data_IF_474708821383
#
_entry.id   IF_474708821383
#
_cell.length_a   1.000
_cell.length_b   1.000
_cell.length_c   1.000
_cell.angle_alpha   90.00
_cell.angle_beta   90.00
_cell.angle_gamma   90.00
#
_symmetry.space_group_name_H-M   'P 1'
#
loop_
_entity.id
_entity.type
_entity.pdbx_description
1 polymer ?
#
# COMPACT_ATOMS: atom_id res chain seq x y z
N UNK A 1 -4.20 -20.18 -6.41
CA UNK A 1 -3.31 -20.42 -7.55
C UNK A 1 -3.42 -21.80 -8.46
N UNK A 2 -2.96 -22.54 -7.76
CA UNK A 2 -2.40 -24.16 -8.75
C UNK A 2 -3.71 -24.26 -9.56
N UNK A 3 -4.96 -24.17 -8.97
CA UNK A 3 -6.43 -24.28 -9.94
C UNK A 3 -6.23 -23.81 -11.08
N UNK A 4 -6.32 -22.32 -10.93
CA UNK A 4 -6.11 -21.22 -12.60
C UNK A 4 -5.04 -21.92 -13.39
N UNK A 5 -3.62 -21.98 -12.87
CA UNK A 5 -2.03 -22.55 -13.59
C UNK A 5 -2.24 -23.51 -14.12
N UNK A 6 -2.97 -24.47 -13.55
CA UNK A 6 -3.36 -26.16 -14.12
C UNK A 6 -4.08 -26.12 -15.16
N UNK A 7 -5.90 -25.49 -14.80
CA UNK A 7 -6.41 -25.74 -15.59
C UNK A 7 -6.40 -24.54 -16.72
N UNK A 8 -6.34 -23.35 -16.72
CA UNK A 8 -6.19 -22.32 -17.36
C UNK A 8 -7.24 -21.49 -17.44
N UNK A 9 -8.20 -21.95 -16.32
CA UNK A 9 -9.86 -21.20 -16.57
C UNK A 9 -9.59 -20.01 -15.70
N UNK A 10 -10.36 -19.24 -16.67
CA UNK A 10 -10.34 -17.27 -16.02
C UNK A 10 -11.42 -17.41 -15.21
N UNK A 11 -10.93 -16.52 -14.38
CA UNK A 11 -12.05 -15.71 -13.31
C UNK A 11 -12.61 -14.48 -13.33
N UNK A 12 -13.62 -14.30 -12.83
CA UNK A 12 -14.68 -13.11 -12.56
C UNK A 12 -13.85 -12.23 -11.93
N UNK A 13 -14.10 -10.81 -12.17
CA UNK A 13 -13.94 -9.82 -11.42
C UNK A 13 -14.12 -10.24 -9.64
N UNK A 14 -15.32 -10.54 -9.30
CA UNK A 14 -15.90 -11.11 -8.32
C UNK A 14 -15.33 -11.93 -7.58
N UNK A 15 -14.68 -13.25 -8.26
CA UNK A 15 -13.93 -13.92 -7.57
C UNK A 15 -12.57 -13.65 -7.36
N UNK A 16 -11.79 -12.70 -8.18
CA UNK A 16 -10.27 -12.27 -7.62
C UNK A 16 -10.53 -11.66 -6.66
N UNK A 17 -11.55 -10.30 -6.22
CA UNK A 17 -11.72 -9.55 -5.16
C UNK A 17 -12.22 -10.37 -4.35
N UNK A 18 -12.88 -11.73 -4.07
CA UNK A 18 -13.09 -12.90 -2.80
C UNK A 18 -11.65 -13.18 -2.64
N UNK A 19 -10.68 -13.62 -3.84
CA UNK A 19 -9.67 -14.03 -3.38
C UNK A 19 -8.33 -13.48 -2.90
N UNK A 20 -8.66 -11.92 -2.58
CA UNK A 20 -7.52 -10.90 -2.43
C UNK A 20 -6.16 -10.78 -4.01
N UNK A 21 -7.42 -11.17 -4.88
CA UNK A 21 -5.92 -10.68 -6.01
C UNK A 21 -5.72 -9.75 -6.17
N UNK A 22 -7.44 -8.68 -6.19
CA UNK A 22 -7.40 -7.33 -6.56
C UNK A 22 -8.54 -6.76 -5.51
N UNK A 23 -7.87 -5.23 -4.65
CA UNK A 23 -8.68 -4.75 -3.83
C UNK A 23 -9.76 -4.16 -4.13
N UNK A 24 -10.50 -3.94 -5.46
CA UNK A 24 -11.12 -2.77 -5.73
C UNK A 24 -12.08 -3.82 -6.71
N UNK A 25 -12.91 -3.62 -7.38
CA UNK A 25 -13.83 -3.84 -8.58
C UNK A 25 -14.52 -2.37 -8.87
N UNK A 26 -14.76 -2.03 -10.07
CA UNK A 26 -15.56 -1.36 -10.70
C UNK A 26 -16.22 -1.33 -11.71
N UNK A 27 -17.15 0.02 -12.22
CA UNK A 27 -17.92 -0.59 -13.35
C UNK A 27 -16.74 -0.73 -14.87
N UNK A 28 -17.00 -0.64 -16.13
CA UNK A 28 -16.42 -1.19 -17.18
C UNK A 28 -16.16 0.44 -17.89
N UNK A 29 -14.93 0.74 -17.89
CA UNK A 29 -14.22 1.27 -18.07
C UNK A 29 -13.56 2.83 -17.13
N UNK A 30 -13.85 2.43 -16.16
CA UNK A 30 -13.31 3.26 -14.94
C UNK A 30 -12.35 3.11 -14.62
N UNK A 31 -11.37 1.33 -14.91
CA UNK A 31 -10.51 0.70 -13.92
C UNK A 31 -9.31 2.07 -13.90
N UNK A 32 -9.12 3.01 -14.90
CA UNK A 32 -8.19 3.78 -15.16
C UNK A 32 -8.18 5.15 -13.98
N UNK A 33 -9.61 5.49 -13.94
CA UNK A 33 -10.09 6.44 -13.11
C UNK A 33 -9.80 5.97 -11.60
N UNK A 34 -9.92 4.62 -11.38
CA UNK A 34 -10.14 4.51 -10.30
C UNK A 34 -8.63 4.13 -9.58
N UNK A 35 -7.79 3.72 -10.72
CA UNK A 35 -6.43 3.45 -10.81
C UNK A 35 -5.49 5.19 -9.93
N UNK A 36 -6.30 5.83 -10.93
CA UNK A 36 -5.22 7.56 -10.27
C UNK A 36 -6.17 8.05 -9.22
N UNK A 37 -7.34 7.55 -8.95
CA UNK A 37 -7.93 7.70 -7.62
C UNK A 37 -7.13 7.20 -6.18
N UNK A 38 -6.20 6.30 -6.72
CA UNK A 38 -5.26 5.30 -6.15
C UNK A 38 -4.25 5.92 -5.87
N UNK A 39 -3.21 6.53 -6.95
CA UNK A 39 -2.16 6.70 -6.74
C UNK A 39 -2.44 8.12 -6.22
N UNK A 40 -2.97 9.22 -6.60
CA UNK A 40 -3.43 10.60 -5.72
C UNK A 40 -3.64 9.93 -4.47
N UNK A 41 -3.85 8.72 -3.42
CA UNK A 41 -3.94 8.48 -2.31
C UNK A 41 -2.49 8.28 -1.60
N UNK A 42 -2.10 8.03 -2.27
CA UNK A 42 -0.74 6.68 -2.48
C UNK A 42 0.09 8.29 -1.87
N UNK A 43 0.47 9.33 -2.85
CA UNK A 43 1.40 10.08 -3.53
C UNK A 43 1.19 11.22 -2.23
N UNK A 44 0.76 11.37 -1.03
CA UNK A 44 0.04 12.15 -0.21
C UNK A 44 1.22 11.66 0.73
N UNK A 45 1.61 10.73 0.91
CA UNK A 45 2.75 9.80 1.72
C UNK A 45 4.45 10.78 1.32
N UNK A 46 5.16 10.49 2.46
CA UNK A 46 6.63 10.58 2.34
C UNK A 46 7.28 9.70 1.50
N UNK A 47 7.49 9.47 0.09
CA UNK A 47 7.90 8.27 -0.86
C UNK A 47 9.21 7.60 -0.08
N UNK A 48 9.80 8.11 0.34
CA UNK A 48 11.12 6.94 1.07
C UNK A 48 11.18 6.31 1.92
N UNK A 49 9.64 6.67 2.87
CA UNK A 49 9.06 5.70 4.29
C UNK A 49 8.12 4.44 2.97
N UNK A 50 7.16 5.21 2.41
CA UNK A 50 6.04 4.49 1.01
C UNK A 50 7.73 2.88 0.83
N UNK A 51 8.69 3.72 0.16
CA UNK A 51 9.62 2.52 -0.38
C UNK A 51 10.14 1.87 0.54
N UNK A 52 10.23 2.26 1.95
CA UNK A 52 10.80 1.13 3.09
C UNK A 52 9.61 0.33 3.26
N UNK A 53 9.11 0.61 3.61
CA UNK A 53 7.76 -0.27 4.25
C UNK A 53 7.65 -0.98 2.93
N UNK A 54 7.01 -1.06 2.03
CA UNK A 54 7.22 -1.71 0.65
C UNK A 54 8.20 -2.66 0.24
N UNK A 55 9.83 -2.73 0.45
CA UNK A 55 10.87 -3.25 0.94
C UNK A 55 10.28 -4.41 2.01
N UNK A 56 10.33 -3.82 3.21
CA UNK A 56 9.86 -4.46 4.44
C UNK A 56 8.92 -5.62 3.96
N UNK A 57 8.22 -4.91 3.69
CA UNK A 57 6.99 -6.35 3.41
C UNK A 57 6.88 -7.08 2.37
N UNK A 58 7.53 -6.61 1.32
CA UNK A 58 7.87 -7.58 0.37
C UNK A 58 9.39 -8.80 1.01
N UNK A 59 10.32 -8.13 1.88
CA UNK A 59 10.79 -9.47 2.94
C UNK A 59 10.37 -10.27 3.40
N UNK A 60 9.65 -9.75 3.86
CA UNK A 60 8.80 -10.85 5.20
C UNK A 60 8.07 -11.85 4.48
N UNK A 61 7.35 -11.62 3.59
CA UNK A 61 6.57 -12.62 2.90
C UNK A 61 7.58 -14.04 2.88
N UNK A 62 8.98 -14.18 2.69
CA UNK A 62 10.10 -15.20 2.15
C UNK A 62 10.83 -15.12 3.61
N UNK A 63 11.16 -14.38 4.44
CA UNK A 63 11.87 -14.21 5.88
C UNK A 63 11.27 -15.07 6.83
N UNK A 64 12.18 -15.45 7.87
CA UNK A 64 11.91 -15.90 9.11
C UNK A 64 11.23 -14.66 9.87
N UNK A 65 10.67 -14.76 10.66
CA UNK A 65 10.70 -13.78 11.87
C UNK A 65 11.20 -12.91 12.08
N UNK A 66 12.80 -13.26 13.04
CA UNK A 66 13.75 -12.68 13.28
C UNK A 66 14.99 -12.38 11.87
N UNK A 67 14.84 -12.64 10.98
CA UNK A 67 14.91 -11.88 9.96
C UNK A 67 13.93 -10.63 9.29
N UNK A 68 12.73 -11.28 9.12
CA UNK A 68 12.18 -9.93 9.32
C UNK A 68 12.30 -8.54 9.82
N UNK A 69 11.99 -8.81 11.14
CA UNK A 69 12.26 -7.83 12.34
C UNK A 69 13.51 -6.84 11.97
N UNK A 70 15.11 -7.65 11.75
CA UNK A 70 16.43 -7.29 11.14
C UNK A 70 16.04 -6.39 10.14
N UNK A 71 15.22 -6.73 9.47
CA UNK A 71 15.49 -5.94 7.90
C UNK A 71 14.36 -4.66 7.94
N UNK A 72 13.75 -4.97 9.40
CA UNK A 72 13.16 -3.92 9.32
C UNK A 72 13.50 -2.69 9.78
N UNK A 73 14.34 -3.38 10.94
CA UNK A 73 14.95 -1.80 11.38
C UNK A 73 16.05 -0.86 10.47
N UNK A 74 15.95 -1.26 9.22
CA UNK A 74 16.93 -0.61 8.16
C UNK A 74 16.09 0.59 7.83
N UNK A 75 14.83 0.55 8.21
CA UNK A 75 13.76 1.71 7.46
C UNK A 75 13.87 3.09 8.34
N UNK A 76 15.11 2.81 9.72
CA UNK A 76 15.40 3.78 10.40
C UNK A 76 16.15 4.99 9.53
N UNK A 77 16.56 4.55 8.16
CA UNK A 77 17.32 5.52 7.44
C UNK A 77 16.24 6.62 6.69
N UNK A 78 14.93 6.18 7.19
CA UNK A 78 14.28 7.74 6.55
C UNK A 78 12.98 7.94 7.61
N UNK A 79 13.94 7.42 8.74
CA UNK A 79 13.54 8.71 10.42
C UNK A 79 13.12 10.28 9.81
N UNK A 80 14.32 10.52 9.40
CA UNK A 80 13.73 11.77 9.21
C UNK A 80 12.84 12.56 8.64
N UNK A 81 12.14 11.65 7.58
CA UNK A 81 11.56 12.17 6.25
C UNK A 81 10.03 11.77 7.08
N UNK A 82 9.79 10.48 7.45
CA UNK A 82 8.62 10.10 8.50
C UNK A 82 8.72 11.37 9.78
N UNK A 83 9.30 11.88 10.57
CA UNK A 83 9.29 13.00 11.26
C UNK A 83 8.31 14.05 10.81
N UNK A 84 9.12 14.81 9.37
CA UNK A 84 8.78 15.72 9.19
C UNK A 84 7.13 15.22 8.53
N UNK A 85 6.93 14.32 7.93
CA UNK A 85 5.07 13.87 7.38
C UNK A 85 4.53 13.86 8.70
N UNK A 86 4.77 13.25 9.95
CA UNK A 86 4.01 13.39 11.14
C UNK A 86 3.52 14.84 11.65
N UNK A 87 4.54 15.51 11.06
CA UNK A 87 4.55 16.97 11.47
C UNK A 87 3.55 17.82 10.94
N UNK A 88 3.44 17.77 9.72
CA UNK A 88 2.75 17.85 8.47
C UNK A 88 1.26 17.38 9.00
N UNK A 89 1.08 16.18 9.29
CA UNK A 89 -0.25 15.53 9.48
C UNK A 89 -0.72 16.43 10.36
N UNK A 90 -0.22 16.95 11.35
CA UNK A 90 -0.34 17.19 12.70
C UNK A 90 -1.31 18.88 12.19
N UNK A 91 -0.10 19.42 11.73
CA UNK A 91 -0.71 20.68 10.95
C UNK A 91 -1.88 20.53 10.06
N UNK A 92 -2.13 19.65 9.43
CA UNK A 92 -3.42 19.16 8.48
C UNK A 92 -4.30 19.60 8.79
N UNK A 93 -4.40 18.30 10.22
CA UNK A 93 -5.72 18.51 11.23
C UNK A 93 -5.85 19.50 12.11
N UNK A 94 -5.21 20.17 12.47
CA UNK A 94 -5.68 21.80 12.97
C UNK A 94 -6.04 22.29 12.20
N UNK A 95 -5.67 22.46 10.82
CA UNK A 95 -6.47 23.61 9.71
C UNK A 95 -8.40 23.44 9.79
N UNK A 96 -8.19 21.22 10.15
CA UNK A 96 -9.49 21.49 9.37
C UNK A 96 -10.33 21.73 10.62
N UNK A 97 -9.73 21.02 11.89
CA UNK A 97 -10.71 21.55 13.13
C UNK A 97 -10.95 22.98 13.37
N UNK A 98 -9.96 23.92 12.49
CA UNK A 98 -10.11 25.51 13.00
C UNK A 98 -11.29 26.42 11.92
N UNK A 99 -11.91 24.80 11.13
CA UNK A 99 -12.95 25.61 10.01
C UNK A 99 -14.06 25.42 9.98
N UNK A 100 -14.48 24.77 11.26
CA UNK A 100 -15.99 23.86 12.14
C UNK A 100 -15.62 25.26 13.42
#
# INVERSE_FOLDING_TARGET
ALDMTVTGRAITSEEALQWGLVTKVVDDGEALNAAFELAKQIIKHPYSCMLADRRSMLNSMSATEKYAYAFELNSLSVLPDAIQGAAQFIKENKKEKSKI
#
